data_IF_509766285676
#
_entry.id   IF_509766285676
#
_cell.length_a   1.000
_cell.length_b   1.000
_cell.length_c   1.000
_cell.angle_alpha   90.00
_cell.angle_beta   90.00
_cell.angle_gamma   90.00
#
_symmetry.space_group_name_H-M   'P 1'
#
loop_
_entity.id
_entity.type
_entity.pdbx_description
1 polymer ?
#
# COMPACT_ATOMS: atom_id res chain seq x y z
N UNK A 1 -27.50 27.62 -7.15
CA UNK A 1 -26.22 27.57 -6.06
C UNK A 1 -26.50 27.34 -5.23
N UNK A 2 -25.68 25.95 -5.03
CA UNK A 2 -25.83 25.21 -4.03
C UNK A 2 -24.28 24.98 -3.49
N UNK A 3 -23.60 25.19 -2.18
CA UNK A 3 -22.17 24.84 -2.01
C UNK A 3 -22.35 23.55 -1.54
N UNK A 4 -21.19 22.55 -1.87
CA UNK A 4 -20.98 21.54 -1.35
C UNK A 4 -19.47 21.88 -0.44
N UNK A 5 -20.18 21.93 0.81
CA UNK A 5 -18.97 21.57 1.78
C UNK A 5 -18.63 20.34 2.11
N UNK A 6 -17.51 20.00 2.45
CA UNK A 6 -17.28 18.92 3.68
C UNK A 6 -16.41 17.51 3.15
N UNK A 7 -15.60 17.00 2.19
CA UNK A 7 -14.69 16.59 2.46
C UNK A 7 -14.21 16.78 4.26
N UNK A 8 -14.65 15.74 5.26
CA UNK A 8 -14.03 15.56 6.29
C UNK A 8 -13.62 14.08 6.45
N UNK A 9 -12.39 14.66 6.18
CA UNK A 9 -11.48 13.45 6.37
C UNK A 9 -11.26 13.37 8.30
N UNK A 10 -12.00 12.37 8.51
CA UNK A 10 -11.86 11.89 10.19
C UNK A 10 -12.29 10.16 9.90
N UNK A 11 -10.70 9.74 9.90
CA UNK A 11 -10.05 9.33 11.01
C UNK A 11 -10.57 8.46 12.35
N UNK A 12 -11.23 7.37 12.36
CA UNK A 12 -10.70 6.29 13.22
C UNK A 12 -10.04 4.64 12.71
N UNK A 13 -9.44 4.12 13.24
CA UNK A 13 -8.56 3.96 14.40
C UNK A 13 -7.50 2.97 14.38
N UNK A 14 -6.38 2.96 15.11
CA UNK A 14 -5.60 1.97 14.91
C UNK A 14 -4.56 1.28 14.48
N UNK A 15 -3.50 2.06 14.16
CA UNK A 15 -2.14 1.87 13.97
C UNK A 15 -0.75 3.25 13.99
N UNK A 16 -0.30 3.45 14.62
CA UNK A 16 0.32 4.78 15.94
C UNK A 16 1.10 4.90 14.74
N UNK A 17 0.88 5.43 13.47
CA UNK A 17 2.00 6.19 12.41
C UNK A 17 0.86 6.88 11.35
N UNK A 18 0.99 8.62 11.15
CA UNK A 18 -0.05 8.65 10.10
C UNK A 18 0.65 8.20 8.42
N UNK A 19 -0.36 8.26 7.35
CA UNK A 19 -0.51 7.91 5.97
C UNK A 19 1.46 8.06 5.56
N UNK A 20 1.33 10.07 5.71
CA UNK A 20 2.79 10.12 5.30
C UNK A 20 3.63 9.47 5.60
N UNK A 21 4.04 9.33 6.98
CA UNK A 21 5.33 8.57 7.99
C UNK A 21 5.02 6.74 7.57
N UNK A 22 3.96 6.23 7.48
CA UNK A 22 3.83 4.76 6.48
C UNK A 22 4.73 5.10 5.24
N UNK A 23 4.22 5.41 4.29
CA UNK A 23 4.36 5.77 3.42
C UNK A 23 6.29 5.75 3.13
N UNK A 24 6.54 6.59 4.20
CA UNK A 24 8.08 7.30 3.79
C UNK A 24 9.03 5.89 4.74
N UNK A 25 8.58 5.24 5.69
CA UNK A 25 8.77 4.20 6.46
C UNK A 25 9.25 2.98 5.45
N UNK A 26 8.04 2.98 4.50
CA UNK A 26 8.03 1.59 3.91
C UNK A 26 8.62 1.69 2.46
N UNK A 27 8.80 3.09 1.87
CA UNK A 27 10.17 3.77 1.11
C UNK A 27 11.83 3.07 1.58
N UNK A 28 12.02 3.63 2.48
CA UNK A 28 13.03 3.21 3.55
C UNK A 28 13.74 1.60 3.77
N UNK A 29 12.43 0.88 3.60
CA UNK A 29 12.49 -0.59 4.28
C UNK A 29 13.26 -1.07 2.22
N UNK A 30 12.25 -0.60 1.32
CA UNK A 30 12.53 -1.25 0.31
C UNK A 30 13.55 -0.62 -0.45
N UNK A 31 14.42 0.78 -0.23
CA UNK A 31 15.52 0.90 -0.29
C UNK A 31 16.48 0.28 0.53
N UNK A 32 16.31 -0.37 1.34
CA UNK A 32 17.61 -1.65 2.27
C UNK A 32 17.41 -2.63 1.48
N UNK A 33 16.29 -3.45 1.13
CA UNK A 33 16.23 -4.85 0.45
C UNK A 33 17.09 -4.60 -1.11
N UNK A 34 17.19 -3.26 -1.65
CA UNK A 34 17.59 -2.85 -3.18
C UNK A 34 19.13 -2.84 -2.97
N UNK A 35 19.61 -1.95 -1.79
CA UNK A 35 21.17 -2.06 -0.97
C UNK A 35 21.63 -3.36 -1.07
N UNK A 36 20.44 -4.55 -0.34
CA UNK A 36 21.10 -5.91 -0.11
C UNK A 36 21.21 -6.82 -1.31
N UNK A 37 20.36 -5.99 -2.58
CA UNK A 37 20.61 -6.81 -3.84
C UNK A 37 19.39 -7.98 -3.97
N UNK A 38 18.04 -7.89 -3.26
CA UNK A 38 17.12 -8.90 -3.13
C UNK A 38 16.09 -7.92 -3.73
N UNK A 39 15.81 -6.57 -4.35
CA UNK A 39 15.60 -5.91 -5.02
C UNK A 39 16.13 -5.64 -6.05
N UNK A 40 15.84 -4.78 -7.14
CA UNK A 40 16.22 -3.79 -8.07
C UNK A 40 15.03 -2.81 -8.26
N UNK A 41 15.60 -1.60 -7.47
CA UNK A 41 14.83 -0.40 -7.46
C UNK A 41 15.02 0.90 -8.22
N UNK A 42 14.18 1.59 -8.62
CA UNK A 42 15.01 2.94 -9.64
C UNK A 42 14.86 4.13 -8.64
N UNK A 43 13.64 4.24 -8.49
CA UNK A 43 13.14 5.30 -7.00
C UNK A 43 12.46 4.75 -5.79
N UNK A 44 12.72 4.30 -5.02
CA UNK A 44 12.11 3.92 -4.01
C UNK A 44 10.54 4.77 -3.50
N UNK A 45 10.68 5.88 -3.23
CA UNK A 45 9.36 6.72 -3.01
C UNK A 45 8.18 6.08 -3.96
N UNK A 46 8.58 5.97 -5.41
CA UNK A 46 7.74 4.99 -6.67
C UNK A 46 7.63 4.00 -6.13
N UNK A 47 8.59 3.45 -5.76
CA UNK A 47 8.18 2.10 -5.61
C UNK A 47 7.31 1.35 -4.28
N UNK A 48 7.04 2.55 -3.25
CA UNK A 48 6.40 2.45 -2.25
C UNK A 48 4.63 3.10 -2.20
N UNK A 49 4.79 3.73 -3.73
CA UNK A 49 3.61 3.90 -3.99
C UNK A 49 2.81 2.66 -4.60
N UNK A 50 3.86 1.89 -5.45
CA UNK A 50 3.12 1.01 -5.91
C UNK A 50 3.02 -0.10 -5.17
N UNK A 51 3.46 -0.42 -4.45
CA UNK A 51 3.10 -1.73 -2.93
C UNK A 51 1.85 -1.10 -2.52
N UNK A 52 1.90 0.31 -2.20
CA UNK A 52 0.99 0.51 -1.47
C UNK A 52 -0.30 0.63 -2.30
N UNK A 53 -0.80 0.64 -3.24
CA UNK A 53 -1.82 1.08 -4.24
C UNK A 53 -2.13 -0.93 -4.42
N UNK A 54 -1.43 -1.53 -4.77
CA UNK A 54 -1.74 -3.02 -4.93
C UNK A 54 -1.99 -3.63 -3.70
N UNK A 55 -1.59 -3.47 -2.90
CA UNK A 55 -1.87 -3.88 -1.36
C UNK A 55 -3.13 -3.22 -0.82
N UNK A 56 -3.29 -2.00 -1.01
CA UNK A 56 -4.74 -1.19 -1.06
C UNK A 56 -5.51 -1.43 -1.96
N UNK A 57 -5.53 -1.70 -2.65
CA UNK A 57 -6.50 -2.57 -3.90
C UNK A 57 -6.92 -4.02 -3.60
N UNK A 58 -6.30 -4.56 -2.53
CA UNK A 58 -6.57 -5.85 -2.41
C UNK A 58 -7.45 -6.04 -0.93
N UNK A 59 -7.49 -4.75 -0.06
CA UNK A 59 -8.64 -4.44 0.33
C UNK A 59 -9.91 -3.77 -0.15
N UNK A 60 -11.27 -4.58 -0.36
CA UNK A 60 -12.19 -3.98 -1.59
C UNK A 60 -12.19 -2.63 -1.10
N UNK A 61 -13.21 -1.92 -2.11
CA UNK A 61 -14.03 -0.77 -1.91
C UNK A 61 -14.78 -0.41 -0.65
N UNK A 62 -14.53 0.83 0.33
CA UNK A 62 -15.34 1.07 1.17
C UNK A 62 -17.04 0.29 0.67
N UNK A 63 -17.07 0.06 -0.12
CA UNK A 63 -18.48 0.11 -0.33
C UNK A 63 -18.57 -1.69 -0.62
N UNK A 64 -17.97 -2.42 -0.84
CA UNK A 64 -17.99 -3.67 -0.61
C UNK A 64 -17.59 -4.23 0.62
N UNK A 65 -18.54 -5.41 0.85
CA UNK A 65 -18.04 -6.26 2.03
C UNK A 65 -16.66 -6.84 2.12
N UNK A 66 -15.97 -7.03 3.42
CA UNK A 66 -14.95 -6.79 4.13
C UNK A 66 -14.45 -8.63 3.18
N UNK A 67 -13.65 -8.84 2.48
CA UNK A 67 -13.44 -10.36 2.19
C UNK A 67 -12.93 -11.31 3.12
N UNK A 68 -13.87 -12.37 3.09
CA UNK A 68 -13.04 -13.49 3.79
C UNK A 68 -11.73 -13.33 4.47
N UNK A 69 -11.28 -13.64 5.44
CA UNK A 69 -9.68 -13.92 5.85
C UNK A 69 -8.44 -14.69 5.10
N UNK A 70 -9.37 -15.91 4.06
CA UNK A 70 -8.62 -17.01 3.06
C UNK A 70 -8.61 -16.34 1.73
N UNK A 71 -9.80 -15.30 1.52
CA UNK A 71 -9.65 -14.51 -0.08
C UNK A 71 -8.41 -13.24 0.38
N UNK A 72 -9.09 -12.67 1.66
CA UNK A 72 -7.70 -11.63 1.94
C UNK A 72 -6.19 -11.49 2.07
N UNK A 73 -5.85 -13.18 2.37
CA UNK A 73 -4.52 -13.69 2.35
C UNK A 73 -4.80 -14.24 0.95
N UNK A 74 -5.17 -14.45 0.04
CA UNK A 74 -5.05 -14.69 -1.12
C UNK A 74 -4.57 -13.53 -2.13
N UNK A 75 -5.38 -12.44 -2.01
CA UNK A 75 -5.55 -11.12 -2.33
C UNK A 75 -4.18 -10.70 -2.40
N UNK A 76 -4.02 -10.68 -1.14
CA UNK A 76 -2.56 -10.34 -0.07
C UNK A 76 -1.26 -10.81 -1.07
N UNK A 77 -1.09 -11.93 -1.41
CA UNK A 77 -0.53 -12.61 -2.02
C UNK A 77 -0.36 -12.63 -3.41
N UNK A 78 -1.41 -11.95 -4.44
CA UNK A 78 -1.21 -11.83 -5.82
C UNK A 78 -0.68 -10.15 -5.51
N UNK A 79 -1.12 -9.62 -4.56
CA UNK A 79 -0.62 -8.00 -4.95
C UNK A 79 1.01 -7.99 -4.26
N UNK A 80 1.62 -8.51 -3.95
CA UNK A 80 3.19 -8.92 -3.06
C UNK A 80 3.49 -9.31 -4.77
N UNK A 81 3.38 -10.65 -5.25
CA UNK A 81 3.85 -11.26 -6.61
C UNK A 81 4.10 -10.47 -7.33
N UNK A 82 2.62 -9.80 -7.62
CA UNK A 82 2.68 -8.49 -8.78
C UNK A 82 3.55 -7.43 -8.40
N UNK A 83 4.27 -6.87 -7.17
CA UNK A 83 4.99 -6.13 -6.94
C UNK A 83 6.31 -6.77 -7.70
N UNK A 84 6.15 -7.74 -6.85
CA UNK A 84 7.70 -9.02 -7.07
C UNK A 84 8.13 -9.11 -8.16
N UNK A 85 7.16 -9.37 -9.73
CA UNK A 85 6.85 -9.13 -10.16
C UNK A 85 8.05 -8.39 -11.30
N UNK A 86 7.62 -7.14 -11.11
CA UNK A 86 8.38 -5.82 -11.67
C UNK A 86 9.41 -5.42 -10.80
N UNK A 87 9.49 -5.73 -9.84
CA UNK A 87 10.92 -5.06 -8.97
C UNK A 87 12.11 -5.99 -8.54
N UNK A 88 11.27 -7.65 -8.31
CA UNK A 88 12.98 -8.48 -8.25
C UNK A 88 13.81 -8.58 -8.65
N UNK A 89 14.73 -8.70 -8.27
CA UNK A 89 15.99 -9.06 -9.70
C UNK A 89 16.46 -10.79 -9.29
#
# INVERSE_FOLDING_TARGET
MRLFGGITVAGMGGGRLGPARVKRQLALHLADLDRRGLLRLGDPDVAAVHYSALTGSAWGSALEPDPSAERAAELMNLAVAAFLHGYAR
#
